data_IF_399076905544
#
_entry.id   IF_399076905544
#
_cell.length_a   1.000
_cell.length_b   1.000
_cell.length_c   1.000
_cell.angle_alpha   90.00
_cell.angle_beta   90.00
_cell.angle_gamma   90.00
#
_symmetry.space_group_name_H-M   'P 1'
#
loop_
_entity.id
_entity.type
_entity.pdbx_description
1 polymer ?
#
# COMPACT_ATOMS: atom_id res chain seq x y z
N UNK A 1 17.93 6.31 -8.75
CA UNK A 1 17.56 6.25 -7.45
C UNK A 1 17.84 7.79 -6.56
N UNK A 2 17.13 7.54 -5.47
CA UNK A 2 16.50 8.98 -5.13
C UNK A 2 18.12 9.17 -4.41
N UNK A 3 18.79 10.70 -4.32
CA UNK A 3 19.52 10.99 -3.87
C UNK A 3 19.19 11.92 -2.32
N UNK A 4 19.82 11.79 -1.55
CA UNK A 4 19.47 12.13 0.08
C UNK A 4 19.92 13.64 -0.13
N UNK A 5 19.26 14.17 0.22
CA UNK A 5 19.24 15.76 0.32
C UNK A 5 18.30 16.51 1.83
N UNK A 6 19.06 17.69 2.01
CA UNK A 6 18.52 18.25 3.31
C UNK A 6 17.27 18.63 3.39
N UNK A 7 16.13 18.75 2.38
CA UNK A 7 14.80 19.26 1.92
C UNK A 7 14.24 18.64 1.02
N UNK A 8 12.93 18.23 1.37
CA UNK A 8 12.06 17.93 0.18
C UNK A 8 11.99 18.44 -0.73
N UNK A 9 12.26 18.01 -2.58
CA UNK A 9 11.88 18.87 -3.29
C UNK A 9 10.22 20.23 -2.78
N UNK A 10 10.10 21.71 -3.17
CA UNK A 10 8.88 22.70 -3.17
C UNK A 10 8.29 23.03 -4.86
N UNK A 11 7.61 23.35 -4.37
CA UNK A 11 6.44 23.77 -5.48
C UNK A 11 5.40 22.71 -6.11
N UNK A 12 4.36 23.28 -6.54
CA UNK A 12 3.10 22.55 -7.39
C UNK A 12 3.47 21.62 -7.89
N UNK A 13 4.63 21.14 -8.71
CA UNK A 13 4.31 19.72 -8.75
C UNK A 13 5.31 18.65 -8.34
N UNK A 14 4.70 18.80 -7.18
CA UNK A 14 5.42 17.80 -5.95
C UNK A 14 3.97 17.92 -5.30
N UNK A 15 4.17 16.04 -4.83
CA UNK A 15 3.62 15.76 -3.52
C UNK A 15 4.29 15.05 -2.93
N UNK A 16 3.93 15.17 -1.64
CA UNK A 16 4.75 14.59 -0.31
C UNK A 16 3.64 13.48 0.33
N UNK A 17 3.94 12.43 0.01
CA UNK A 17 3.61 11.15 1.31
C UNK A 17 4.72 11.03 2.37
N UNK A 18 4.00 10.74 3.26
CA UNK A 18 4.53 9.80 4.13
C UNK A 18 5.28 8.71 3.97
N UNK A 19 6.96 8.48 4.44
CA UNK A 19 7.56 7.10 3.92
C UNK A 19 7.27 5.93 5.28
N UNK A 20 6.00 4.94 4.91
CA UNK A 20 6.04 3.90 5.69
C UNK A 20 7.53 3.07 6.17
N UNK A 21 7.05 2.08 6.93
CA UNK A 21 8.10 0.54 6.76
C UNK A 21 7.06 -0.38 7.15
N UNK A 22 7.03 -1.11 6.02
CA UNK A 22 6.17 -2.02 6.24
C UNK A 22 6.17 -3.11 4.99
N UNK A 23 5.58 -3.68 4.50
CA UNK A 23 5.67 -4.69 3.31
C UNK A 23 4.74 -4.12 2.27
N UNK A 24 5.29 -3.38 1.13
CA UNK A 24 4.92 -2.83 0.05
C UNK A 24 3.87 -4.02 -0.93
N UNK A 25 3.16 -3.94 -1.10
CA UNK A 25 1.67 -4.73 -1.72
C UNK A 25 1.14 -4.13 -2.92
N UNK A 26 0.38 -5.00 -3.96
CA UNK A 26 -0.33 -4.48 -4.71
C UNK A 26 -1.72 -5.25 -4.56
N UNK A 27 -2.92 -4.48 -4.50
CA UNK A 27 -3.88 -4.67 -4.59
C UNK A 27 -5.09 -4.78 -5.57
N UNK A 28 -5.22 -5.62 -6.20
CA UNK A 28 -5.88 -6.27 -7.59
C UNK A 28 -7.16 -6.77 -7.32
N UNK A 29 -8.35 -5.71 -7.69
CA UNK A 29 -10.05 -5.85 -8.00
C UNK A 29 -10.30 -5.68 -9.28
N UNK A 30 -11.33 -6.52 -9.85
CA UNK A 30 -11.39 -7.11 -11.09
C UNK A 30 -12.71 -7.90 -11.13
N UNK A 31 -13.50 -8.54 -12.17
CA UNK A 31 -14.24 -9.62 -11.93
C UNK A 31 -13.64 -11.18 -11.21
N UNK A 32 -12.37 -11.09 -11.38
CA UNK A 32 -12.14 -12.39 -10.50
C UNK A 32 -11.98 -12.48 -8.85
N UNK A 33 -12.40 -10.58 -8.35
CA UNK A 33 -12.28 -10.90 -6.68
C UNK A 33 -11.20 -10.29 -6.98
N UNK A 34 -10.82 -9.79 -5.59
CA UNK A 34 -9.84 -9.02 -4.62
C UNK A 34 -8.27 -10.05 -4.54
N UNK A 35 -7.27 -9.93 -5.33
CA UNK A 35 -6.08 -10.64 -4.94
C UNK A 35 -5.53 -9.43 -4.59
N UNK A 36 -4.12 -10.03 -3.36
CA UNK A 36 -3.14 -9.03 -2.87
C UNK A 36 -1.64 -10.30 -3.18
N UNK A 37 -0.95 -9.29 -3.85
CA UNK A 37 0.48 -9.46 -3.91
C UNK A 37 1.70 -8.75 -2.94
N UNK A 38 2.65 -9.39 -2.46
CA UNK A 38 3.57 -8.68 -2.35
C UNK A 38 4.66 -8.15 -3.30
N UNK A 39 5.61 -7.37 -2.99
CA UNK A 39 6.80 -6.59 -4.02
C UNK A 39 7.53 -8.56 -4.54
N UNK A 40 7.67 -9.10 -4.30
CA UNK A 40 7.92 -10.17 -5.29
C UNK A 40 6.87 -10.97 -6.01
N UNK A 41 5.57 -11.07 -5.61
CA UNK A 41 4.64 -11.76 -6.70
C UNK A 41 3.88 -12.34 -5.70
N UNK A 42 4.27 -13.10 -4.37
CA UNK A 42 3.91 -13.88 -3.86
C UNK A 42 2.14 -13.66 -3.32
N UNK A 43 1.30 -14.26 -3.64
CA UNK A 43 0.03 -14.19 -3.14
C UNK A 43 0.07 -14.24 -2.04
N UNK A 44 -0.27 -13.13 -0.98
CA UNK A 44 -0.55 -12.52 0.40
C UNK A 44 -1.96 -12.65 0.36
N UNK A 45 -2.66 -12.66 -0.38
CA UNK A 45 -4.46 -12.65 -0.01
C UNK A 45 -4.91 -12.98 1.00
N UNK A 46 -4.83 -14.35 1.35
CA UNK A 46 -5.04 -15.34 2.62
C UNK A 46 -4.70 -14.61 3.70
N UNK A 47 -3.50 -14.64 4.23
CA UNK A 47 -2.76 -13.73 5.04
C UNK A 47 -3.18 -12.55 5.21
N UNK A 48 -3.42 -11.57 4.28
CA UNK A 48 -3.94 -10.39 4.36
C UNK A 48 -5.59 -10.25 4.59
N UNK A 49 -6.41 -11.36 4.88
CA UNK A 49 -7.86 -11.43 4.83
C UNK A 49 -8.43 -9.64 5.29
N UNK A 50 -8.40 -9.21 6.55
CA UNK A 50 -8.74 -7.64 6.56
C UNK A 50 -8.83 -6.71 5.90
N UNK A 51 -7.03 -6.72 5.28
CA UNK A 51 -7.54 -5.75 3.81
C UNK A 51 -7.80 -6.24 2.76
N UNK A 52 -8.19 -7.66 2.16
CA UNK A 52 -8.98 -8.11 1.41
C UNK A 52 -10.15 -7.79 1.61
N UNK A 53 -10.51 -8.08 2.65
CA UNK A 53 -12.23 -7.81 3.14
C UNK A 53 -12.32 -6.15 3.03
N UNK A 54 -11.60 -5.30 3.40
CA UNK A 54 -11.50 -3.87 3.14
C UNK A 54 -11.55 -3.13 1.41
N UNK A 55 -10.73 -3.79 0.70
CA UNK A 55 -10.74 -3.69 -0.90
C UNK A 55 -12.22 -4.20 -1.17
N UNK A 56 -12.39 -4.91 -0.99
CA UNK A 56 -13.90 -5.75 -1.58
C UNK A 56 -15.20 -4.51 -1.26
N UNK A 57 -15.10 -3.34 -0.46
CA UNK A 57 -16.28 -2.88 0.14
C UNK A 57 -15.93 -1.34 -0.93
N UNK A 58 -14.99 -1.78 -1.80
CA UNK A 58 -14.59 0.16 -2.27
C UNK A 58 -15.73 -0.19 -3.55
N UNK A 59 -16.19 0.89 -4.11
CA UNK A 59 -17.17 1.33 -5.34
C UNK A 59 -16.80 1.38 -6.94
N UNK A 60 -15.88 0.18 -7.06
CA UNK A 60 -14.78 0.13 -8.43
C UNK A 60 -15.15 -0.74 -9.07
N UNK A 61 -15.20 -1.20 -10.22
CA UNK A 61 -15.52 -1.75 -11.28
C UNK A 61 -14.21 -2.98 -11.35
N UNK A 62 -13.28 -2.20 -10.89
CA UNK A 62 -11.58 -2.88 -11.30
C UNK A 62 -10.46 -1.20 -10.77
N UNK A 63 -9.79 -2.00 -10.12
CA UNK A 63 -8.05 -1.31 -9.43
C UNK A 63 -7.03 -1.90 -9.52
N UNK A 64 -6.02 -1.43 -9.79
CA UNK A 64 -4.53 -1.64 -9.45
C UNK A 64 -4.05 -0.94 -8.17
N UNK A 65 -4.03 -0.95 -7.56
CA UNK A 65 -3.65 -0.11 -5.84
C UNK A 65 -2.44 -0.63 -5.49
N UNK A 66 -1.72 0.12 -5.25
CA UNK A 66 -0.09 0.29 -4.86
C UNK A 66 0.34 0.95 -2.97
N UNK A 67 1.06 0.30 -2.65
CA UNK A 67 0.58 0.59 -0.68
C UNK A 67 2.02 -0.01 -0.39
N UNK A 68 1.45 0.46 0.85
CA UNK A 68 2.55 -0.20 2.16
C UNK A 68 1.42 -0.87 3.25
N UNK A 69 1.50 -2.29 3.37
CA UNK A 69 1.22 -2.80 4.24
C UNK A 69 1.50 -2.74 5.59
N UNK A 70 1.17 -1.72 6.72
CA UNK A 70 1.73 -1.57 8.08
C UNK A 70 0.96 -2.20 8.89
N UNK A 71 2.17 -2.61 9.67
CA UNK A 71 1.15 -3.10 11.26
C UNK A 71 1.66 -1.43 12.02
N UNK A 72 0.78 -1.37 13.17
CA UNK A 72 0.92 0.56 14.01
C UNK A 72 0.63 -0.23 14.90
N UNK A 73 1.56 0.49 15.93
CA UNK A 73 1.60 0.74 17.34
C UNK A 73 1.34 1.22 18.43
N UNK A 74 0.94 1.39 19.07
CA UNK A 74 -0.13 1.89 19.93
C UNK A 74 -0.14 3.41 19.95
N UNK A 75 0.94 4.01 19.67
CA UNK A 75 0.76 5.67 18.75
C UNK A 75 0.59 5.82 17.68
N UNK A 76 0.36 5.16 16.68
CA UNK A 76 -0.32 4.82 15.56
C UNK A 76 0.78 4.74 14.66
N UNK A 77 2.19 4.78 15.11
CA UNK A 77 2.77 4.65 14.05
C UNK A 77 3.10 3.36 13.48
N UNK A 78 3.53 3.58 12.22
CA UNK A 78 4.34 2.29 11.43
C UNK A 78 5.57 1.51 12.28
N UNK A 79 5.42 0.27 12.55
CA UNK A 79 6.46 0.03 13.34
C UNK A 79 6.49 -1.84 13.08
N UNK A 80 7.45 -2.09 12.53
CA UNK A 80 7.87 -3.41 11.51
C UNK A 80 8.79 -4.35 12.02
#
# INVERSE_FOLDING_TARGET
>A
MPTLVAKPPQGDGWTHEAKFDGYRSQIIIDAGGVRIFTRRGLDWTSKYRDVAAAAKTLDVESAIIDGEVVVLNEAGLSDF
#
